data_IF_958621380236
#
_entry.id   IF_958621380236
#
_cell.length_a   1.000
_cell.length_b   1.000
_cell.length_c   1.000
_cell.angle_alpha   90.00
_cell.angle_beta   90.00
_cell.angle_gamma   90.00
#
_symmetry.space_group_name_H-M   'P 1'
#
loop_
_entity.id
_entity.type
_entity.pdbx_description
1 polymer ?
#
# COMPACT_ATOMS: atom_id res chain seq x y z
N UNK A 1 4.92 -31.16 -8.86
CA UNK A 1 4.86 -29.77 -7.85
C UNK A 1 3.71 -29.11 -7.87
N UNK A 2 2.45 -29.08 -7.38
CA UNK A 2 1.32 -28.23 -7.42
C UNK A 2 1.72 -26.67 -6.56
N UNK A 3 1.68 -25.80 -7.19
CA UNK A 3 1.15 -24.71 -6.17
C UNK A 3 0.47 -24.46 -5.54
N UNK A 4 0.29 -24.08 -3.83
CA UNK A 4 -0.32 -24.14 -3.03
C UNK A 4 -1.37 -23.33 -3.73
N UNK A 5 -2.82 -23.52 -3.88
CA UNK A 5 -3.25 -22.09 -4.51
C UNK A 5 -3.99 -21.41 -3.05
N UNK A 6 -3.69 -21.23 -2.52
CA UNK A 6 -4.03 -20.79 -1.01
C UNK A 6 -3.26 -19.90 -0.60
N UNK A 7 -1.84 -19.49 -0.83
CA UNK A 7 -0.93 -18.51 -0.18
C UNK A 7 -1.08 -17.47 -1.22
N UNK A 8 -1.23 -16.48 -0.73
CA UNK A 8 -0.99 -15.33 -1.95
C UNK A 8 0.70 -15.15 -1.90
N UNK A 9 0.98 -14.57 -2.85
CA UNK A 9 2.51 -14.63 -2.99
C UNK A 9 2.89 -13.03 -1.95
N UNK A 10 4.48 -12.86 -1.82
CA UNK A 10 4.44 -11.78 -0.96
C UNK A 10 4.17 -10.35 -1.65
N UNK A 11 4.06 -10.44 -3.21
CA UNK A 11 3.88 -9.39 -4.06
C UNK A 11 2.13 -9.06 -3.93
N UNK A 12 1.40 -10.07 -4.21
CA UNK A 12 0.07 -9.88 -4.05
C UNK A 12 -0.42 -9.75 -2.50
N UNK A 13 0.13 -10.16 -1.28
CA UNK A 13 0.40 -9.36 0.03
C UNK A 13 0.06 -8.13 0.19
N UNK A 14 1.53 -7.15 -0.69
CA UNK A 14 2.03 -6.37 -0.29
C UNK A 14 0.83 -5.49 -1.38
N UNK A 15 0.44 -5.65 -2.45
CA UNK A 15 -0.38 -5.11 -3.50
C UNK A 15 -1.89 -4.92 -2.79
N UNK A 16 -2.31 -5.88 -1.91
CA UNK A 16 -3.68 -5.82 -1.05
C UNK A 16 -3.18 -4.88 -0.24
N UNK A 17 -2.45 -4.96 0.98
CA UNK A 17 -2.54 -3.86 1.95
C UNK A 17 -2.25 -2.34 1.10
N UNK A 18 -1.42 -2.02 -0.06
CA UNK A 18 -1.67 -0.47 -0.51
C UNK A 18 -2.55 -0.73 -1.53
N UNK A 19 -3.47 -1.53 -1.83
CA UNK A 19 -4.84 -1.00 -2.41
C UNK A 19 -5.90 -0.94 -1.48
N UNK A 20 -5.67 -1.24 -0.04
CA UNK A 20 -6.80 -1.72 1.17
C UNK A 20 -6.26 -0.08 1.31
N UNK A 21 -5.11 -0.06 1.83
CA UNK A 21 -4.68 1.39 2.73
C UNK A 21 -5.13 2.34 1.60
N UNK A 22 -4.68 2.44 -0.02
CA UNK A 22 -5.38 3.52 -0.81
C UNK A 22 -6.61 3.68 -0.78
N UNK A 23 -7.79 3.05 -0.12
CA UNK A 23 -9.22 2.84 -0.62
C UNK A 23 -9.31 3.88 0.70
N UNK A 24 -9.16 3.30 2.07
CA UNK A 24 -9.48 3.52 3.12
C UNK A 24 -8.79 5.49 3.35
N UNK A 25 -7.63 5.22 3.02
CA UNK A 25 -7.12 6.79 3.47
C UNK A 25 -6.58 7.11 2.47
N UNK A 26 -7.00 7.54 1.16
CA UNK A 26 -6.73 8.33 0.25
C UNK A 26 -7.63 10.02 0.67
N UNK A 27 -6.73 10.67 0.44
CA UNK A 27 -6.66 12.10 1.13
C UNK A 27 -6.50 12.43 2.47
N UNK A 28 -6.16 11.35 3.30
CA UNK A 28 -5.58 11.28 4.46
C UNK A 28 -3.99 11.94 4.47
N UNK A 29 -3.39 12.83 5.31
CA UNK A 29 -2.23 13.21 5.62
C UNK A 29 -1.09 11.64 5.60
N UNK A 30 0.29 11.88 4.67
CA UNK A 30 1.05 11.00 4.50
C UNK A 30 1.40 9.95 5.86
N UNK A 31 1.34 10.72 6.85
CA UNK A 31 1.93 10.39 8.49
C UNK A 31 1.38 8.63 8.61
N UNK A 32 -0.12 9.34 7.97
CA UNK A 32 -1.24 8.32 9.23
C UNK A 32 -1.33 6.95 8.04
N UNK A 33 -1.23 7.63 6.59
CA UNK A 33 -1.17 6.01 5.58
C UNK A 33 0.48 5.64 5.56
N UNK A 34 1.57 5.74 6.13
CA UNK A 34 2.85 5.71 6.39
C UNK A 34 2.61 4.65 7.69
N UNK A 35 1.76 4.91 8.21
CA UNK A 35 1.88 3.91 9.69
C UNK A 35 1.01 2.94 9.71
N UNK A 36 -0.27 2.78 9.05
CA UNK A 36 -1.63 1.76 8.30
C UNK A 36 -0.69 0.89 7.40
N UNK A 37 0.45 1.60 6.35
CA UNK A 37 1.31 0.56 5.86
C UNK A 37 2.20 -0.38 5.94
N UNK A 38 2.63 0.36 7.22
CA UNK A 38 4.11 -0.46 8.34
C UNK A 38 3.29 -1.59 9.18
N UNK A 39 2.03 -0.75 9.57
CA UNK A 39 1.30 -2.00 10.45
C UNK A 39 0.96 -2.59 9.56
N UNK A 40 0.00 -3.09 8.55
CA UNK A 40 -0.01 -4.27 6.76
C UNK A 40 1.23 -4.96 6.95
N UNK A 41 2.17 -4.34 6.58
CA UNK A 41 3.47 -5.37 6.23
C UNK A 41 4.02 -5.93 7.64
N UNK A 42 3.86 -5.12 8.69
CA UNK A 42 4.16 -6.09 10.14
C UNK A 42 3.41 -7.16 10.05
N UNK A 43 2.37 -7.17 9.86
CA UNK A 43 0.83 -8.42 10.25
C UNK A 43 1.00 -9.07 9.67
N UNK A 44 1.14 -9.07 7.87
CA UNK A 44 1.62 -9.60 6.67
C UNK A 44 2.83 -10.39 6.78
N UNK A 45 3.66 -10.04 8.00
CA UNK A 45 5.00 -11.14 7.47
C UNK A 45 6.56 -10.67 7.08
N UNK A 46 5.84 -9.31 6.35
CA UNK A 46 6.48 -8.57 5.35
C UNK A 46 7.59 -7.88 5.61
N UNK A 47 9.19 -7.86 5.06
CA UNK A 47 10.27 -7.10 5.14
C UNK A 47 9.88 -6.19 4.27
N UNK A 48 9.52 -4.76 4.11
CA UNK A 48 9.26 -3.59 3.53
C UNK A 48 9.96 -2.65 4.40
N UNK A 49 10.38 -2.22 3.36
CA UNK A 49 11.40 -0.83 3.92
C UNK A 49 10.83 0.31 3.91
N UNK A 50 11.30 1.19 5.40
CA UNK A 50 9.95 2.16 5.82
C UNK A 50 10.44 3.19 4.80
N UNK A 51 11.91 3.22 3.59
CA UNK A 51 11.65 4.28 2.81
C UNK A 51 10.98 4.09 1.54
N UNK A 52 10.66 2.73 1.01
CA UNK A 52 9.53 2.24 0.69
C UNK A 52 7.78 2.61 0.84
N UNK A 53 7.59 1.62 2.02
CA UNK A 53 6.46 2.65 2.57
C UNK A 53 6.26 4.31 2.61
N UNK A 54 6.76 4.93 2.77
CA UNK A 54 6.98 6.04 2.54
C UNK A 54 6.50 6.62 1.26
N UNK A 55 7.40 6.15 0.30
CA UNK A 55 6.79 6.59 -1.19
C UNK A 55 5.83 6.06 -1.11
N UNK A 56 5.02 5.01 -1.07
CA UNK A 56 3.56 4.60 -1.34
C UNK A 56 2.41 5.35 -0.56
N UNK A 57 2.93 5.78 0.75
CA UNK A 57 2.19 6.35 1.67
C UNK A 57 2.23 7.99 1.04
N UNK A 58 3.02 8.71 0.49
CA UNK A 58 3.40 9.96 -0.53
C UNK A 58 2.33 9.75 -1.32
N UNK A 59 2.37 9.08 -2.60
CA UNK A 59 1.53 8.34 -3.57
C UNK A 59 0.37 8.03 -3.69
N UNK A 60 0.09 7.66 -2.42
CA UNK A 60 -1.40 7.30 -2.47
C UNK A 60 -2.23 8.87 -1.44
N UNK A 61 -1.57 9.54 -0.67
CA UNK A 61 -1.95 10.88 -0.65
C UNK A 61 -1.74 12.07 -1.58
N UNK A 62 -0.63 11.92 -2.38
CA UNK A 62 -1.43 12.57 -3.62
C UNK A 62 -1.82 11.66 -4.49
N UNK A 63 -2.50 10.40 -4.53
CA UNK A 63 -3.47 10.00 -5.38
C UNK A 63 -4.82 11.13 -6.06
N UNK A 64 -5.14 11.31 -5.06
CA UNK A 64 -7.13 12.39 -5.53
C UNK A 64 -6.00 13.47 -6.57
N UNK A 65 -4.87 13.75 -6.52
CA UNK A 65 -4.21 15.11 -6.99
C UNK A 65 -4.17 14.46 -8.71
N UNK A 66 -3.59 13.15 -8.43
CA UNK A 66 -2.65 12.29 -9.79
C UNK A 66 -4.32 12.15 -10.65
N UNK A 67 -5.45 12.09 -10.05
CA UNK A 67 -6.47 11.81 -10.85
C UNK A 67 -6.98 12.38 -11.12
N UNK A 68 -7.16 13.99 -11.06
CA UNK A 68 -7.18 15.03 -11.67
C UNK A 68 -6.25 15.75 -12.63
N UNK A 69 -5.31 15.06 -12.65
CA UNK A 69 -4.43 15.32 -13.82
C UNK A 69 -4.09 14.65 -14.97
N UNK A 70 -4.81 13.26 -14.79
CA UNK A 70 -4.77 12.44 -16.59
C UNK A 70 -6.20 12.50 -17.12
N UNK A 71 -7.07 13.78 -16.35
CA UNK A 71 -8.21 14.06 -17.10
C UNK A 71 -8.38 15.21 -17.94
N UNK A 72 -7.05 16.42 -18.04
CA UNK A 72 -6.96 17.27 -18.61
C UNK A 72 -6.24 17.33 -20.00
#
# INVERSE_FOLDING_TARGET
MAADPASLTEAEKVATIIAQTSSDLAGRPEAVIHAALVEGFTNAGLDFSSEEARRVAHDISVAPRLRNTIDD
#
